data_IF_881432330652
#
_entry.id   IF_881432330652
#
_cell.length_a   1.000
_cell.length_b   1.000
_cell.length_c   1.000
_cell.angle_alpha   90.00
_cell.angle_beta   90.00
_cell.angle_gamma   90.00
#
_symmetry.space_group_name_H-M   'P 1'
#
loop_
_entity.id
_entity.type
_entity.pdbx_description
1 polymer ?
#
# COMPACT_ATOMS: atom_id res chain seq x y z
N UNK A 1 3.31 -42.69 25.41
CA UNK A 1 3.19 -41.88 24.53
C UNK A 1 2.59 -41.25 23.67
N UNK A 2 1.55 -42.18 22.93
CA UNK A 2 0.56 -42.05 22.11
C UNK A 2 -0.55 -40.96 23.25
N UNK A 3 -0.88 -40.88 24.67
CA UNK A 3 -1.63 -40.05 25.11
C UNK A 3 -1.30 -38.77 24.82
N UNK A 4 -0.26 -38.06 24.51
CA UNK A 4 0.50 -37.33 24.45
C UNK A 4 0.13 -36.44 23.04
N UNK A 5 -0.41 -37.52 22.06
CA UNK A 5 -0.69 -36.81 20.78
C UNK A 5 -1.40 -37.49 20.29
N UNK A 6 -3.03 -36.94 20.20
CA UNK A 6 -4.15 -37.49 20.00
C UNK A 6 -4.66 -37.14 18.49
N UNK A 7 -4.96 -38.42 18.02
CA UNK A 7 -5.10 -38.22 16.63
C UNK A 7 -5.61 -37.24 16.06
N UNK A 8 -5.05 -36.39 15.07
CA UNK A 8 -5.95 -34.97 15.00
C UNK A 8 -6.99 -35.44 14.04
N UNK A 9 -7.88 -35.55 14.59
CA UNK A 9 -9.01 -35.77 14.00
C UNK A 9 -9.71 -34.17 13.03
N UNK A 10 -8.87 -33.37 12.89
CA UNK A 10 -9.70 -32.14 12.35
C UNK A 10 -8.34 -31.58 11.42
N UNK A 11 -8.42 -32.16 10.47
CA UNK A 11 -8.05 -31.14 9.03
C UNK A 11 -8.56 -29.91 9.34
N UNK A 12 -7.75 -29.39 9.90
CA UNK A 12 -7.48 -27.64 10.05
C UNK A 12 -7.00 -27.42 8.78
N UNK A 13 -7.13 -27.41 7.94
CA UNK A 13 -7.22 -26.80 6.57
C UNK A 13 -8.00 -25.54 6.35
N UNK A 14 -8.09 -24.95 6.99
CA UNK A 14 -8.96 -23.34 6.97
C UNK A 14 -7.83 -22.67 6.36
N UNK A 15 -7.88 -22.09 5.28
CA UNK A 15 -7.38 -21.14 4.31
C UNK A 15 -7.22 -19.77 5.44
N UNK A 16 -6.03 -19.62 5.82
CA UNK A 16 -6.15 -18.63 6.62
C UNK A 16 -6.64 -16.98 6.39
N UNK A 17 -7.29 -16.72 6.96
CA UNK A 17 -8.05 -15.35 6.18
C UNK A 17 -7.00 -14.71 5.79
N UNK A 18 -7.30 -14.46 4.47
CA UNK A 18 -6.86 -13.06 3.83
C UNK A 18 -7.58 -11.99 4.37
N UNK A 19 -7.12 -11.58 5.59
CA UNK A 19 -7.30 -10.07 5.62
C UNK A 19 -6.14 -9.04 4.30
N UNK A 20 -6.41 -8.82 3.88
CA UNK A 20 -5.60 -7.67 2.78
C UNK A 20 -5.84 -6.57 4.04
N UNK A 21 -4.38 -5.56 3.93
CA UNK A 21 -4.45 -4.67 4.72
C UNK A 21 -5.68 -3.73 4.53
N UNK A 22 -6.14 -3.42 5.63
CA UNK A 22 -7.63 -2.39 5.37
C UNK A 22 -7.49 -1.52 4.49
N UNK A 23 -8.02 -1.07 3.33
CA UNK A 23 -7.74 -0.19 2.23
C UNK A 23 -7.53 1.32 3.02
N UNK A 24 -8.31 1.51 4.01
CA UNK A 24 -8.28 2.50 4.48
C UNK A 24 -6.81 2.88 5.51
N UNK A 25 -6.67 1.85 5.95
CA UNK A 25 -5.13 2.29 6.69
C UNK A 25 -3.96 2.14 5.38
N UNK A 26 -3.80 2.00 4.39
CA UNK A 26 -2.95 1.86 3.13
C UNK A 26 -3.53 3.53 2.62
N UNK A 27 -3.69 3.97 2.89
CA UNK A 27 -4.68 5.41 1.95
C UNK A 27 -4.67 6.40 3.12
N UNK A 28 -4.67 6.03 4.73
CA UNK A 28 -4.29 7.00 5.75
C UNK A 28 -2.33 7.09 5.49
N UNK A 29 -1.69 5.73 5.24
CA UNK A 29 -0.42 5.89 5.63
C UNK A 29 0.17 6.49 4.06
N UNK A 30 -1.00 6.74 2.84
CA UNK A 30 -0.05 7.31 1.58
C UNK A 30 -0.57 8.99 1.69
N UNK A 31 -1.36 9.27 2.31
CA UNK A 31 -1.89 10.77 2.34
C UNK A 31 -1.65 11.85 2.05
N UNK A 32 -0.44 11.69 2.44
CA UNK A 32 0.86 12.89 2.79
C UNK A 32 1.44 13.04 0.79
N UNK A 33 1.52 11.79 0.39
CA UNK A 33 2.49 11.43 -0.71
C UNK A 33 0.96 11.87 -2.12
N UNK A 34 -0.01 11.23 -1.74
CA UNK A 34 -1.35 11.91 -2.20
C UNK A 34 -1.64 13.48 -2.41
N UNK A 35 -1.17 13.88 -1.33
CA UNK A 35 -1.14 15.92 -1.50
C UNK A 35 -0.33 16.17 -2.05
N UNK A 36 0.86 15.83 -2.14
CA UNK A 36 2.14 16.41 -3.24
C UNK A 36 1.64 16.31 -4.39
N UNK A 37 1.55 15.04 -5.14
CA UNK A 37 0.55 14.91 -6.32
C UNK A 37 -0.02 15.63 -6.69
N UNK A 38 -0.92 15.89 -5.53
CA UNK A 38 -1.77 17.19 -5.82
C UNK A 38 -1.60 18.30 -6.01
N UNK A 39 -0.53 18.68 -5.47
CA UNK A 39 -0.15 20.39 -5.51
C UNK A 39 0.96 20.10 -6.80
N UNK A 40 1.54 18.94 -7.23
CA UNK A 40 2.58 19.22 -8.06
C UNK A 40 1.73 19.17 -9.47
N UNK A 41 0.39 18.67 -9.65
CA UNK A 41 -0.44 18.78 -10.45
C UNK A 41 -1.40 20.29 -10.70
N UNK A 42 -1.73 20.47 -9.30
CA UNK A 42 -1.99 22.00 -9.59
C UNK A 42 -0.99 23.12 -9.97
N UNK A 43 0.36 22.94 -10.00
CA UNK A 43 1.01 23.68 -10.63
C UNK A 43 1.77 23.12 -11.89
N UNK A 44 1.53 22.62 -12.12
CA UNK A 44 1.48 22.04 -14.21
C UNK A 44 0.46 22.68 -14.51
N UNK A 45 -0.79 22.34 -13.73
CA UNK A 45 -2.03 22.78 -14.36
C UNK A 45 -2.25 24.43 -14.91
N UNK A 46 -1.49 25.09 -13.91
CA UNK A 46 -1.49 26.63 -14.25
C UNK A 46 -0.44 26.74 -15.14
N UNK A 47 0.17 26.05 -16.08
CA UNK A 47 1.49 26.52 -16.72
C UNK A 47 2.70 26.27 -16.10
N UNK A 48 2.90 26.17 -14.61
CA UNK A 48 4.27 26.61 -14.20
C UNK A 48 5.42 25.45 -13.89
N UNK A 49 6.36 25.09 -14.02
CA UNK A 49 7.68 24.41 -14.07
C UNK A 49 7.76 23.78 -12.86
N UNK A 50 7.87 22.65 -12.30
CA UNK A 50 7.75 22.02 -10.90
C UNK A 50 9.63 22.62 -10.61
N UNK A 51 9.67 22.85 -9.30
CA UNK A 51 11.48 23.00 -9.33
C UNK A 51 11.74 21.51 -9.00
N UNK A 52 13.11 21.29 -9.10
CA UNK A 52 13.64 20.19 -8.81
C UNK A 52 13.97 19.79 -7.60
N UNK A 53 13.78 20.67 -6.44
CA UNK A 53 12.96 19.80 -5.13
C UNK A 53 11.69 19.12 -5.18
N UNK A 54 10.91 20.10 -5.81
CA UNK A 54 9.77 19.40 -5.64
C UNK A 54 9.83 18.14 -7.18
N UNK A 55 10.15 18.54 -7.93
CA UNK A 55 9.90 16.82 -8.85
C UNK A 55 11.13 15.63 -7.99
N UNK A 56 11.57 15.88 -6.71
CA UNK A 56 12.75 15.12 -6.16
C UNK A 56 11.16 14.52 -5.12
N UNK A 57 10.69 15.59 -4.56
CA UNK A 57 9.84 14.95 -3.33
C UNK A 57 8.84 14.25 -4.51
N UNK A 58 8.11 14.81 -5.35
CA UNK A 58 7.10 14.10 -6.44
C UNK A 58 7.64 12.77 -6.64
N UNK A 59 8.82 12.63 -7.25
CA UNK A 59 9.39 10.69 -7.50
C UNK A 59 9.56 10.42 -6.10
N UNK A 60 9.33 10.82 -4.69
CA UNK A 60 9.27 10.01 -3.71
C UNK A 60 8.17 9.17 -3.87
N UNK A 61 7.14 10.45 -3.55
CA UNK A 61 5.90 10.45 -3.49
C UNK A 61 5.07 9.39 -4.44
N UNK A 62 5.60 9.92 -5.33
CA UNK A 62 5.18 8.44 -6.66
C UNK A 62 5.64 6.78 -6.09
N UNK A 63 6.88 6.72 -5.61
CA UNK A 63 7.72 5.57 -5.33
C UNK A 63 6.80 4.88 -4.29
N UNK A 64 6.95 5.89 -3.39
CA UNK A 64 5.56 5.21 -1.76
C UNK A 64 4.30 4.87 -2.09
N UNK A 65 3.54 5.87 -3.40
CA UNK A 65 2.34 5.45 -3.62
C UNK A 65 2.13 4.03 -4.38
N UNK A 66 3.64 3.67 -4.81
CA UNK A 66 3.40 2.28 -5.65
C UNK A 66 4.33 1.24 -4.90
N UNK A 67 4.68 1.18 -3.73
CA UNK A 67 5.04 0.45 -2.50
C UNK A 67 3.80 -0.09 -1.92
N UNK A 68 3.09 0.76 -1.43
CA UNK A 68 1.69 0.83 -0.78
C UNK A 68 0.83 0.20 -1.27
N UNK A 69 0.86 -0.16 -3.03
CA UNK A 69 -0.25 -0.95 -3.55
C UNK A 69 0.77 -2.39 -3.99
N UNK A 70 1.65 -2.48 -3.83
CA UNK A 70 2.59 -3.71 -3.46
C UNK A 70 2.20 -4.61 -2.40
N UNK A 71 2.18 -3.18 -0.96
CA UNK A 71 1.80 -3.97 0.19
C UNK A 71 0.49 -4.43 0.49
N UNK A 72 -0.39 -3.72 0.16
CA UNK A 72 -1.89 -3.88 -0.24
C UNK A 72 -2.16 -5.15 -0.79
N UNK A 73 -1.15 -5.72 -1.80
CA UNK A 73 -1.78 -7.02 -2.18
C UNK A 73 -2.85 -6.39 -3.60
N UNK A 74 -2.67 -4.82 -3.72
CA UNK A 74 -3.21 -4.76 -5.00
C UNK A 74 -2.33 -4.61 -6.47
N UNK A 75 -2.51 -5.56 -7.07
CA UNK A 75 -2.43 -5.66 -8.09
C UNK A 75 -3.18 -5.37 -9.01
N UNK A 76 -3.03 -4.97 -10.19
CA UNK A 76 -3.69 -4.39 -11.31
C UNK A 76 -4.10 -5.63 -12.37
N UNK A 77 -5.27 -6.16 -12.62
CA UNK A 77 -5.09 -7.35 -13.42
C UNK A 77 -4.75 -7.21 -14.78
#
# INVERSE_FOLDING_TARGET
MSDLFPPRTDQHFVKGEKRPFPAVDILRAIAGEASLVYLSAQTVSKGNALTPEDLDRLLVAASRIRAALTAGGIHHG
#
